data_IF_709128741432
#
_entry.id   IF_709128741432
#
_cell.length_a   1.000
_cell.length_b   1.000
_cell.length_c   1.000
_cell.angle_alpha   90.00
_cell.angle_beta   90.00
_cell.angle_gamma   90.00
#
_symmetry.space_group_name_H-M   'P 1'
#
loop_
_entity.id
_entity.type
_entity.pdbx_description
1 polymer ?
#
# COMPACT_ATOMS: atom_id res chain seq x y z
N UNK A 1 19.09 -4.83 -11.55
CA UNK A 1 18.63 -5.11 -10.55
C UNK A 1 19.29 -4.82 -9.23
N UNK A 2 20.03 -4.67 -9.14
CA UNK A 2 20.84 -5.51 -7.71
C UNK A 2 20.43 -4.01 -7.00
N UNK A 3 20.40 -2.88 -7.46
CA UNK A 3 20.28 -1.37 -6.71
C UNK A 3 18.90 -1.16 -6.59
N UNK A 4 17.87 -1.80 -7.39
CA UNK A 4 16.66 -1.87 -6.93
C UNK A 4 15.78 -2.62 -5.86
N UNK A 5 16.97 -3.71 -5.60
CA UNK A 5 16.76 -4.72 -4.56
C UNK A 5 16.95 -3.91 -3.21
N UNK A 6 18.20 -2.79 -3.63
CA UNK A 6 18.12 -2.19 -2.22
C UNK A 6 17.13 -0.87 -1.41
N UNK A 7 16.48 -0.37 -2.84
CA UNK A 7 15.65 0.73 -2.57
C UNK A 7 14.29 0.13 -2.06
N UNK A 8 13.64 -1.44 -2.36
CA UNK A 8 13.07 -1.78 -2.25
C UNK A 8 13.14 -2.23 -0.57
N UNK A 9 14.05 -2.83 0.07
CA UNK A 9 14.80 -3.25 0.95
C UNK A 9 14.57 -2.13 1.98
N UNK A 10 14.98 -0.89 1.73
CA UNK A 10 15.08 0.18 2.55
C UNK A 10 13.58 0.39 2.86
N UNK A 11 12.92 0.75 1.94
CA UNK A 11 11.54 1.34 2.24
C UNK A 11 10.77 0.04 3.29
N UNK A 12 11.08 -0.75 2.67
CA UNK A 12 10.21 -2.60 3.68
C UNK A 12 10.96 -2.13 4.83
N UNK A 13 11.86 -1.60 5.27
CA UNK A 13 12.61 -2.28 6.71
C UNK A 13 11.86 -0.27 7.27
N UNK A 14 11.98 0.39 6.83
CA UNK A 14 11.15 2.18 7.21
C UNK A 14 9.64 1.73 7.28
N UNK A 15 9.00 0.86 6.59
CA UNK A 15 7.52 0.49 6.81
C UNK A 15 6.85 -0.12 7.91
N UNK A 16 7.85 -1.10 8.09
CA UNK A 16 7.99 -2.14 9.26
C UNK A 16 8.07 -1.13 10.70
N UNK A 17 9.33 -0.64 10.53
CA UNK A 17 9.86 -0.07 11.73
C UNK A 17 8.23 1.08 12.45
N UNK A 18 7.85 1.70 10.96
CA UNK A 18 6.67 2.84 11.73
C UNK A 18 5.18 1.52 12.48
N UNK A 19 5.13 0.27 11.64
CA UNK A 19 4.31 -0.44 12.13
C UNK A 19 4.74 -0.78 13.64
N UNK A 20 5.93 -1.46 13.96
CA UNK A 20 6.36 -1.75 15.23
C UNK A 20 6.42 -0.49 16.25
N UNK A 21 6.55 0.65 15.74
CA UNK A 21 6.17 1.79 16.67
C UNK A 21 4.94 2.41 16.67
N UNK A 22 4.18 1.57 16.26
CA UNK A 22 2.52 1.89 16.21
C UNK A 22 2.50 0.49 17.24
N UNK A 23 2.92 -0.57 17.53
CA UNK A 23 2.73 -1.91 18.48
C UNK A 23 2.47 -2.74 17.69
N UNK A 24 2.55 -2.80 16.37
CA UNK A 24 2.24 -4.00 15.13
C UNK A 24 3.51 -4.87 15.40
N UNK A 25 3.16 -5.90 15.28
CA UNK A 25 3.81 -7.20 15.19
C UNK A 25 4.09 -7.75 13.55
N UNK A 26 4.63 -6.91 12.89
CA UNK A 26 4.63 -6.91 11.07
C UNK A 26 5.81 -7.54 10.65
N UNK A 27 5.85 -7.98 9.73
CA UNK A 27 6.95 -8.82 9.09
C UNK A 27 6.55 -8.68 7.21
N UNK A 28 7.65 -8.58 6.40
CA UNK A 28 7.67 -8.60 4.89
C UNK A 28 7.64 -10.45 4.62
N UNK A 29 6.50 -10.51 4.04
CA UNK A 29 6.23 -11.80 3.18
C UNK A 29 6.62 -11.54 1.67
N UNK A 30 7.34 -12.48 1.86
CA UNK A 30 7.25 -12.86 0.09
C UNK A 30 6.51 -13.04 -0.94
N UNK A 31 6.16 -12.40 -1.67
CA UNK A 31 6.86 -11.78 -2.64
C UNK A 31 6.97 -9.69 -2.40
N UNK A 32 5.60 -9.25 -1.96
CA UNK A 32 5.88 -8.09 -1.96
C UNK A 32 4.65 -7.60 -0.99
N UNK A 33 4.39 -8.44 0.18
CA UNK A 33 3.19 -8.18 1.03
C UNK A 33 3.79 -7.80 2.24
N UNK A 34 3.09 -7.02 3.19
CA UNK A 34 3.31 -6.67 4.12
C UNK A 34 2.67 -7.48 5.43
N UNK A 35 2.57 -8.24 6.24
CA UNK A 35 1.52 -9.38 7.08
C UNK A 35 1.79 -8.86 8.46
N UNK A 36 0.68 -9.65 9.42
CA UNK A 36 0.98 -10.05 10.65
C UNK A 36 0.39 -11.19 11.18
N UNK A 37 0.90 -11.70 12.46
CA UNK A 37 -0.05 -13.13 12.69
C UNK A 37 -1.14 -13.63 12.08
N UNK A 38 -1.98 -12.20 11.73
CA UNK A 38 -3.54 -12.64 11.53
C UNK A 38 -4.11 -12.35 10.43
N UNK A 39 -2.88 -11.80 9.60
CA UNK A 39 -3.00 -11.74 8.13
C UNK A 39 -2.19 -10.57 7.21
N UNK A 40 -2.73 -9.92 5.84
CA UNK A 40 -2.03 -8.93 5.01
C UNK A 40 -2.47 -7.81 5.61
N UNK A 41 -1.52 -6.92 5.96
CA UNK A 41 -1.53 -5.45 6.07
C UNK A 41 -1.07 -4.54 5.14
N UNK A 42 -0.63 -5.02 4.16
CA UNK A 42 -0.78 -4.07 3.15
C UNK A 42 0.64 -5.03 1.49
N UNK A 43 0.67 -3.96 0.77
CA UNK A 43 1.39 -4.45 -0.14
C UNK A 43 2.39 -3.83 -0.53
N UNK A 44 3.64 -3.89 -1.22
CA UNK A 44 4.26 -3.14 -2.12
C UNK A 44 4.26 -3.20 -3.98
N UNK A 45 4.23 -2.01 -4.66
CA UNK A 45 4.34 -2.53 -5.84
C UNK A 45 5.57 -1.34 -6.45
N UNK A 46 6.79 -1.94 -7.81
CA UNK A 46 7.48 -0.57 -8.23
C UNK A 46 6.91 -0.50 -9.57
N UNK A 47 7.17 0.56 -10.43
CA UNK A 47 7.00 0.95 -11.51
C UNK A 47 8.36 1.86 -11.92
N UNK A 48 9.03 1.63 -13.06
CA UNK A 48 9.89 2.13 -13.65
C UNK A 48 9.63 2.83 -15.03
N UNK A 49 10.34 4.16 -15.30
CA UNK A 49 9.73 4.55 -16.60
C UNK A 49 10.44 5.67 -16.72
N UNK A 50 11.56 5.58 -17.94
CA UNK A 50 12.42 7.16 -18.20
C UNK A 50 13.73 7.19 -17.19
N UNK A 51 14.54 6.53 -16.28
CA UNK A 51 15.26 6.39 -16.01
C UNK A 51 14.88 6.59 -13.89
N UNK A 52 13.19 6.70 -14.05
CA UNK A 52 12.69 6.71 -12.43
C UNK A 52 12.11 5.51 -12.43
N UNK A 53 12.12 5.36 -10.22
CA UNK A 53 11.59 4.38 -9.88
C UNK A 53 10.58 4.98 -8.91
N UNK A 54 9.13 4.04 -9.58
CA UNK A 54 8.20 4.62 -8.27
C UNK A 54 8.07 3.19 -7.79
N UNK A 55 7.53 3.69 -6.23
CA UNK A 55 8.00 2.36 -5.39
C UNK A 55 6.92 2.88 -4.34
N UNK A 56 5.56 2.21 -4.59
CA UNK A 56 4.60 2.55 -3.43
C UNK A 56 4.12 1.69 -2.58
N UNK A 57 3.72 1.84 -1.22
CA UNK A 57 2.80 0.60 -0.24
C UNK A 57 1.47 0.94 -0.28
N UNK A 58 0.48 0.34 -0.58
CA UNK A 58 -0.53 0.64 0.14
C UNK A 58 -0.94 -0.43 1.58
N UNK A 59 -1.09 0.02 2.34
CA UNK A 59 -1.59 -0.29 3.37
C UNK A 59 -3.48 -0.18 3.76
N UNK A 60 -3.75 -1.16 4.42
CA UNK A 60 -5.42 -1.84 4.88
C UNK A 60 -5.92 -1.20 6.32
N UNK A 61 -6.29 0.12 6.29
CA UNK A 61 -6.82 0.87 7.31
C UNK A 61 -8.22 0.40 8.13
N UNK A 62 -9.10 0.58 7.52
CA UNK A 62 -10.24 0.01 7.80
C UNK A 62 -10.90 -0.89 6.78
N UNK A 63 -10.87 -1.98 6.14
CA UNK A 63 -11.24 -2.71 5.08
C UNK A 63 -12.77 -3.59 5.84
N UNK A 64 -13.66 -3.46 4.82
CA UNK A 64 -14.91 -4.56 5.34
C UNK A 64 -14.27 -5.73 4.72
N UNK A 65 -13.49 -6.90 4.89
CA UNK A 65 -13.28 -8.27 4.44
C UNK A 65 -14.42 -8.21 3.84
N UNK A 66 -15.84 -8.70 4.18
CA UNK A 66 -16.84 -9.36 3.52
C UNK A 66 -17.19 -8.45 2.60
N UNK A 67 -17.41 -6.92 2.35
CA UNK A 67 -17.40 -6.33 1.31
C UNK A 67 -16.46 -6.58 0.40
N UNK A 68 -14.87 -7.06 0.75
CA UNK A 68 -13.99 -6.76 -0.53
C UNK A 68 -14.48 -8.36 -1.18
N UNK A 69 -15.06 -9.65 -0.83
CA UNK A 69 -15.33 -10.36 -1.49
C UNK A 69 -16.55 -10.58 -2.61
N UNK A 70 -17.32 -9.52 -2.17
CA UNK A 70 -18.15 -9.10 -3.07
C UNK A 70 -17.95 -8.54 -4.16
N UNK A 71 -16.94 -7.44 -4.07
CA UNK A 71 -16.44 -6.89 -5.12
C UNK A 71 -15.19 -7.15 -6.06
N UNK A 72 -14.56 -7.79 -5.69
CA UNK A 72 -13.42 -8.70 -5.94
C UNK A 72 -13.65 -10.02 -6.63
N UNK A 73 -13.52 -10.04 -8.06
CA UNK A 73 -13.17 -11.66 -8.06
C UNK A 73 -12.03 -12.30 -7.67
N UNK A 74 -12.09 -12.69 -6.66
CA UNK A 74 -10.84 -13.57 -6.12
C UNK A 74 -10.48 -14.81 -6.92
N UNK A 75 -9.67 -14.74 -7.48
CA UNK A 75 -9.56 -16.37 -8.90
C UNK A 75 -9.24 -17.13 -7.55
N UNK A 76 -10.33 -18.47 -7.68
CA UNK A 76 -9.63 -19.69 -6.88
C UNK A 76 -8.67 -20.26 -6.74
N UNK A 77 -7.46 -19.71 -7.74
CA UNK A 77 -6.14 -19.99 -7.98
C UNK A 77 -5.57 -19.49 -6.52
N UNK A 78 -5.72 -18.32 -6.51
CA UNK A 78 -5.48 -17.69 -5.47
C UNK A 78 -5.59 -17.62 -4.05
N UNK A 79 -6.40 -18.44 -3.66
CA UNK A 79 -6.88 -19.22 -2.47
C UNK A 79 -6.35 -20.57 -2.29
N UNK A 80 -6.51 -21.39 -3.44
CA UNK A 80 -5.52 -23.02 -3.12
C UNK A 80 -4.35 -22.72 -3.00
N UNK A 81 -3.28 -21.94 -3.70
CA UNK A 81 -2.02 -21.82 -3.21
C UNK A 81 -1.19 -21.75 -2.16
N UNK A 82 -1.78 -20.92 -1.19
CA UNK A 82 -1.92 -20.25 -0.16
C UNK A 82 -2.75 -21.39 1.53
N UNK A 83 -3.08 -22.43 1.39
CA UNK A 83 -3.67 -23.23 2.15
C UNK A 83 -4.35 -22.21 3.13
N UNK A 84 -5.43 -21.63 2.60
CA UNK A 84 -6.36 -20.50 3.25
C UNK A 84 -7.93 -20.29 2.91
N UNK A 85 -9.03 -21.44 3.52
CA UNK A 85 -10.19 -21.43 3.10
C UNK A 85 -10.99 -20.07 2.87
N UNK A 86 -10.16 -18.91 3.27
CA UNK A 86 -11.26 -17.46 3.12
C UNK A 86 -10.08 -16.34 2.75
N UNK A 87 -10.59 -15.70 1.84
CA UNK A 87 -10.22 -14.65 1.63
C UNK A 87 -10.38 -13.11 3.22
N UNK A 88 -11.00 -13.82 3.94
CA UNK A 88 -11.89 -12.76 4.81
C UNK A 88 -10.33 -13.02 5.76
N UNK A 89 -9.77 -14.20 5.82
CA UNK A 89 -8.35 -14.65 6.72
C UNK A 89 -7.11 -13.77 6.44
N UNK A 90 -7.32 -12.98 5.27
CA UNK A 90 -5.99 -12.78 4.32
C UNK A 90 -5.77 -11.07 4.78
N UNK A 91 -6.63 -10.22 5.35
CA UNK A 91 -6.50 -8.70 6.10
C UNK A 91 -6.51 -8.96 7.35
N UNK A 92 -5.67 -7.71 7.82
CA UNK A 92 -5.74 -7.46 8.94
C UNK A 92 -5.54 -5.81 8.56
N UNK A 93 -6.95 -5.15 9.23
CA UNK A 93 -6.37 -3.60 9.21
C UNK A 93 -5.92 -3.06 10.01
N UNK A 94 -5.05 -1.92 9.78
CA UNK A 94 -4.78 -0.95 10.67
C UNK A 94 -5.42 -0.91 11.67
N UNK A 95 -6.63 -0.12 11.50
CA UNK A 95 -7.84 0.20 12.49
C UNK A 95 -7.96 -1.15 13.64
N UNK A 96 -8.32 -2.12 13.20
CA UNK A 96 -8.84 -3.53 14.19
C UNK A 96 -7.51 -3.68 15.24
N UNK A 97 -6.14 -3.48 14.53
CA UNK A 97 -4.91 -3.72 15.31
C UNK A 97 -4.42 -2.80 16.55
N UNK A 98 -4.88 -1.17 16.02
CA UNK A 98 -4.25 0.02 16.62
C UNK A 98 -5.64 0.38 17.56
N UNK A 99 -6.80 0.49 17.21
CA UNK A 99 -7.63 1.70 17.47
C UNK A 99 -7.39 2.75 17.42
N UNK A 100 -6.26 3.23 16.18
CA UNK A 100 -6.19 4.92 16.31
C UNK A 100 -6.69 5.25 15.17
N UNK A 101 -7.11 6.32 14.96
CA UNK A 101 -7.62 7.40 14.19
C UNK A 101 -6.28 7.20 12.27
N UNK A 102 -6.72 7.17 11.76
CA UNK A 102 -5.99 7.33 10.19
C UNK A 102 -5.33 8.48 10.49
N UNK A 103 -5.38 9.25 10.36
CA UNK A 103 -4.43 10.54 11.10
C UNK A 103 -3.27 10.30 11.71
N UNK A 104 -3.50 9.89 12.95
CA UNK A 104 -2.64 9.28 14.05
C UNK A 104 -1.25 8.01 13.41
N UNK A 105 -2.19 7.47 12.55
CA UNK A 105 -1.52 6.25 11.87
C UNK A 105 -0.46 7.09 10.82
N UNK A 106 -0.79 8.01 10.02
CA UNK A 106 -0.26 8.39 9.08
C UNK A 106 0.83 9.66 9.46
N UNK A 107 0.41 10.23 10.82
CA UNK A 107 1.03 10.88 11.17
C UNK A 107 2.60 10.50 11.50
N UNK A 108 2.67 9.13 12.28
CA UNK A 108 3.57 8.08 12.90
C UNK A 108 4.55 7.76 11.55
N UNK A 109 4.18 7.74 10.59
CA UNK A 109 4.60 7.43 9.03
C UNK A 109 5.47 7.89 9.08
N UNK A 110 4.97 9.32 8.64
CA UNK A 110 5.86 10.46 8.27
C UNK A 110 6.89 10.43 9.76
N UNK A 111 6.34 10.77 10.91
CA UNK A 111 7.89 10.70 12.06
C UNK A 111 8.60 9.94 11.46
N UNK A 112 8.39 8.68 11.48
CA UNK A 112 9.24 7.67 11.22
C UNK A 112 10.34 7.64 9.97
N UNK A 113 9.75 8.21 8.82
CA UNK A 113 10.23 8.92 7.92
C UNK A 113 11.18 9.83 7.93
N UNK A 114 10.58 10.58 8.74
CA UNK A 114 11.60 12.23 8.69
C UNK A 114 13.04 12.18 10.34
N UNK A 115 12.61 11.09 11.08
CA UNK A 115 13.60 10.37 11.65
C UNK A 115 14.39 9.61 11.30
N UNK A 116 14.53 9.14 9.67
CA UNK A 116 15.28 8.01 9.37
C UNK A 116 16.21 8.99 7.56
N UNK A 117 15.34 10.26 7.58
CA UNK A 117 15.86 11.15 6.40
C UNK A 117 15.53 12.72 7.05
N UNK A 118 16.43 13.35 6.11
CA UNK A 118 16.10 14.44 6.05
C UNK A 118 14.70 15.23 5.34
N UNK A 119 13.70 15.38 5.66
CA UNK A 119 12.73 15.29 4.45
C UNK A 119 11.98 17.00 4.67
N UNK A 120 12.21 18.21 4.09
CA UNK A 120 11.59 18.95 4.34
C UNK A 120 10.16 19.43 3.68
N UNK A 121 9.11 19.55 4.13
CA UNK A 121 7.75 20.08 3.71
C UNK A 121 7.26 20.66 2.37
N UNK A 122 7.28 20.46 1.45
CA UNK A 122 6.88 20.99 0.38
C UNK A 122 5.25 20.93 0.07
N UNK A 123 5.05 21.90 -1.10
CA UNK A 123 3.71 21.60 -2.14
C UNK A 123 3.76 21.48 -3.23
N UNK A 124 2.84 20.76 -4.23
CA UNK A 124 3.08 20.35 -5.86
C UNK A 124 3.03 21.69 -6.37
N UNK A 125 3.60 22.29 -7.88
CA UNK A 125 3.23 23.18 -7.85
C UNK A 125 1.99 22.67 -8.82
N UNK A 126 1.28 24.25 -9.27
CA UNK A 126 0.00 24.38 -9.62
C UNK A 126 0.05 23.87 -11.16
N UNK A 127 1.17 23.92 -12.12
CA UNK A 127 0.89 23.42 -13.52
C UNK A 127 0.98 21.81 -12.91
N UNK A 128 1.84 21.35 -11.94
CA UNK A 128 1.83 19.60 -11.92
C UNK A 128 0.23 19.26 -11.41
N UNK A 129 -0.30 20.33 -10.55
CA UNK A 129 -1.82 19.70 -10.08
C UNK A 129 -2.87 19.66 -10.85
N UNK A 130 -2.62 20.89 -12.31
CA UNK A 130 -3.78 20.96 -13.27
C UNK A 130 -3.06 20.15 -14.00
N UNK A 131 -2.19 19.70 -14.46
CA UNK A 131 -2.29 18.53 -15.63
C UNK A 131 -2.24 17.11 -15.10
N UNK A 132 -2.31 17.22 -13.51
CA UNK A 132 -3.02 15.61 -12.87
C UNK A 132 -4.73 15.98 -13.16
N UNK A 133 -5.28 17.16 -12.48
CA UNK A 133 -6.90 17.07 -13.47
C UNK A 133 -7.21 16.94 -14.60
N UNK A 134 -6.67 17.30 -15.46
CA UNK A 134 -6.18 17.06 -16.78
C UNK A 134 -6.00 15.79 -17.25
N UNK A 135 -5.45 14.66 -16.47
CA UNK A 135 -5.20 13.54 -17.11
C UNK A 135 -6.51 13.03 -16.24
N UNK A 136 -6.72 13.42 -14.96
CA UNK A 136 -8.24 12.81 -14.37
C UNK A 136 -9.21 12.86 -15.04
N UNK A 137 -9.68 13.88 -15.74
CA UNK A 137 -11.10 14.28 -16.87
C UNK A 137 -10.67 13.40 -18.06
N UNK A 138 -9.45 13.57 -18.50
CA UNK A 138 -9.24 13.18 -20.10
C UNK A 138 -8.98 11.50 -20.20
N UNK A 139 -8.56 11.08 -19.03
CA UNK A 139 -8.06 9.67 -18.85
C UNK A 139 -8.59 8.80 -18.07
N UNK A 140 -8.75 8.82 -16.93
CA UNK A 140 -8.82 8.25 -15.90
C UNK A 140 -10.53 7.75 -15.22
N UNK A 141 -11.13 9.20 -16.05
CA UNK A 141 -12.35 8.79 -15.47
C UNK A 141 -13.45 8.88 -16.70
N UNK A 142 -12.82 8.36 -18.00
CA UNK A 142 -13.57 7.70 -19.26
C UNK A 142 -14.03 6.34 -19.22
N UNK A 143 -15.20 6.10 -19.24
CA UNK A 143 -15.69 5.09 -19.57
C UNK A 143 -14.54 3.86 -20.34
N UNK A 144 -13.85 3.95 -21.32
CA UNK A 144 -12.94 3.47 -21.86
C UNK A 144 -11.66 3.44 -21.11
N UNK A 145 -11.39 4.01 -20.19
CA UNK A 145 -10.21 3.40 -18.67
C UNK A 145 -10.93 2.56 -17.71
N UNK A 146 -11.98 2.82 -17.19
CA UNK A 146 -12.97 2.51 -16.00
C UNK A 146 -13.32 1.66 -16.30
N UNK A 147 -14.15 0.94 -17.60
CA UNK A 147 -14.51 -0.35 -18.29
C UNK A 147 -13.99 -1.48 -18.95
N UNK A 148 -12.20 -1.31 -18.80
CA UNK A 148 -11.15 -2.56 -19.63
C UNK A 148 -11.65 -3.41 -19.30
N UNK A 149 -12.28 -3.81 -18.17
CA UNK A 149 -12.55 -5.65 -17.91
C UNK A 149 -13.75 -5.73 -18.08
N UNK A 150 -14.55 -6.33 -18.68
CA UNK A 150 -16.03 -6.74 -18.53
C UNK A 150 -16.19 -7.31 -17.50
#
# INVERSE_FOLDING_TARGET
AQESRGLGDVYKRQVLQALHDLGIKAWYQPLNDIASDIGKIGGAAQARRAGAVLHHVTMSYDIDADKMVEVLRIGREKLSDKGTTSAKKRVDPLRTQTGLAREVIIQRMVDTFAGLHRLTPGQLGAATLANAQAQAAEKFSTPEWTAVVP
#
